data_IF_051587458106
#
_entry.id   IF_051587458106
#
_cell.length_a   1.000
_cell.length_b   1.000
_cell.length_c   1.000
_cell.angle_alpha   90.00
_cell.angle_beta   90.00
_cell.angle_gamma   90.00
#
_symmetry.space_group_name_H-M   'P 1'
#
loop_
_entity.id
_entity.type
_entity.pdbx_description
1 polymer ?
#
# COMPACT_ATOMS: atom_id res chain seq x y z
N UNK A 1 -9.05 -2.75 -15.70
CA UNK A 1 -9.81 -2.49 -14.64
C UNK A 1 -10.98 -2.34 -14.63
N UNK A 2 -11.96 -2.77 -14.21
CA UNK A 2 -13.21 -2.33 -13.66
C UNK A 2 -13.81 -1.32 -12.65
N UNK A 3 -14.34 -0.37 -12.41
CA UNK A 3 -14.38 0.21 -10.95
C UNK A 3 -16.00 0.06 -11.10
N UNK A 4 -16.48 -0.97 -10.43
CA UNK A 4 -18.21 -0.81 -10.43
C UNK A 4 -18.77 0.31 -10.21
N UNK A 5 -19.91 1.17 -10.90
CA UNK A 5 -20.06 2.29 -10.54
C UNK A 5 -19.92 3.50 -11.18
N UNK A 6 -18.64 3.20 -11.39
CA UNK A 6 -18.16 4.83 -12.54
C UNK A 6 -18.59 4.84 -13.43
N UNK A 7 -18.55 6.50 -13.63
CA UNK A 7 -19.67 6.63 -15.07
C UNK A 7 -17.57 7.27 -15.99
N UNK A 8 -18.11 7.83 -17.21
CA UNK A 8 -16.95 8.36 -17.80
C UNK A 8 -16.62 9.82 -17.27
N UNK A 9 -16.76 10.61 -16.31
CA UNK A 9 -16.49 11.57 -16.03
C UNK A 9 -16.01 11.71 -14.60
N UNK A 10 -16.13 10.57 -13.92
CA UNK A 10 -15.31 10.25 -12.59
C UNK A 10 -13.62 9.72 -12.80
N UNK A 11 -13.10 11.02 -11.63
CA UNK A 11 -11.93 10.97 -11.46
C UNK A 11 -11.18 9.73 -10.42
N UNK A 12 -10.24 9.12 -9.88
CA UNK A 12 -9.78 8.48 -8.88
C UNK A 12 -8.25 9.01 -8.73
N UNK A 13 -8.14 8.52 -7.39
CA UNK A 13 -6.89 8.57 -6.98
C UNK A 13 -6.77 7.10 -6.46
N UNK A 14 -5.35 6.49 -6.81
CA UNK A 14 -5.44 5.12 -5.85
C UNK A 14 -3.56 5.62 -4.91
N UNK A 15 -3.76 5.08 -4.06
CA UNK A 15 -3.07 4.87 -2.93
C UNK A 15 -2.50 3.62 -2.43
N UNK A 16 -1.50 3.52 -2.69
CA UNK A 16 -0.82 2.12 -1.73
C UNK A 16 0.15 2.49 -0.79
N UNK A 17 -0.20 2.18 0.63
CA UNK A 17 0.38 1.85 1.78
C UNK A 17 0.96 0.77 2.63
N UNK A 18 2.52 1.19 3.38
CA UNK A 18 2.55 0.07 4.22
C UNK A 18 2.34 0.40 5.81
N UNK A 19 2.11 0.07 6.80
CA UNK A 19 1.83 0.55 8.01
C UNK A 19 2.79 -0.31 8.84
N UNK A 20 3.40 -1.93 8.05
CA UNK A 20 3.99 -2.93 9.16
C UNK A 20 5.40 -2.65 8.84
N UNK A 21 6.24 -1.34 9.12
CA UNK A 21 7.73 -1.00 8.85
C UNK A 21 8.05 -1.00 10.17
N UNK A 22 9.33 -1.45 10.42
CA UNK A 22 9.61 -2.07 11.38
C UNK A 22 10.53 -1.34 12.51
N UNK A 23 10.30 0.40 11.95
CA UNK A 23 10.69 1.27 12.35
C UNK A 23 9.70 2.96 12.43
N UNK A 24 9.05 3.35 13.80
CA UNK A 24 8.35 4.13 13.69
C UNK A 24 8.71 5.27 13.08
N UNK A 25 9.66 5.97 12.61
CA UNK A 25 10.10 7.08 12.05
C UNK A 25 10.17 7.10 10.81
N UNK A 26 9.73 5.38 10.04
CA UNK A 26 9.16 5.01 8.58
C UNK A 26 7.92 5.42 8.11
N UNK A 27 7.36 4.74 9.24
CA UNK A 27 5.69 4.11 8.94
C UNK A 27 5.25 3.69 10.32
N UNK A 28 3.89 3.84 10.78
CA UNK A 28 2.87 3.59 11.69
C UNK A 28 1.80 3.02 11.23
N UNK A 29 0.58 2.33 11.83
CA UNK A 29 -0.17 2.13 11.66
C UNK A 29 -1.43 3.40 10.78
N UNK A 30 -0.94 4.81 11.68
CA UNK A 30 -1.66 5.61 11.66
C UNK A 30 -0.99 7.05 10.91
N UNK A 31 0.46 6.60 10.56
CA UNK A 31 1.05 7.31 9.29
C UNK A 31 1.94 6.32 8.77
N UNK A 32 1.36 5.37 7.32
CA UNK A 32 2.54 4.35 7.03
C UNK A 32 3.31 4.82 6.16
N UNK A 33 3.98 4.07 5.82
CA UNK A 33 5.44 4.39 4.61
C UNK A 33 4.14 4.44 3.31
N UNK A 34 4.51 5.16 2.45
CA UNK A 34 3.65 5.72 1.12
C UNK A 34 4.63 4.46 -0.05
N UNK A 35 3.71 3.66 -1.02
CA UNK A 35 4.67 2.75 -1.69
C UNK A 35 4.17 3.60 -3.08
N UNK A 36 3.12 3.87 -3.56
CA UNK A 36 2.43 4.38 -4.40
C UNK A 36 1.14 5.82 -4.82
N UNK A 37 1.14 6.78 -5.27
CA UNK A 37 0.19 7.49 -5.08
C UNK A 37 -0.19 7.99 -6.50
N UNK A 38 -1.42 7.67 -7.23
CA UNK A 38 -1.89 7.85 -8.45
C UNK A 38 -2.98 8.78 -8.72
N UNK A 39 -2.88 10.40 -9.26
CA UNK A 39 -4.41 11.03 -8.73
C UNK A 39 -5.04 11.48 -10.17
N UNK A 40 -5.83 11.96 -10.26
CA UNK A 40 -6.83 12.35 -11.92
C UNK A 40 -6.73 10.94 -12.59
N UNK A 41 -7.25 9.58 -12.22
CA UNK A 41 -7.02 8.29 -12.98
C UNK A 41 -8.73 8.59 -13.53
N UNK A 42 -8.58 8.73 -15.17
CA UNK A 42 -9.59 8.35 -15.67
C UNK A 42 -10.35 7.40 -16.10
N UNK A 43 -11.10 7.30 -16.80
CA UNK A 43 -11.72 5.53 -17.35
C UNK A 43 -11.27 4.35 -16.96
N UNK A 44 -11.19 4.21 -15.82
CA UNK A 44 -10.22 2.98 -14.95
C UNK A 44 -9.01 2.72 -15.32
N UNK A 45 -8.43 3.82 -16.02
CA UNK A 45 -7.07 3.16 -16.40
C UNK A 45 -6.45 4.73 -15.61
N UNK A 46 -5.15 3.92 -14.87
CA UNK A 46 -3.98 4.19 -14.03
C UNK A 46 -3.10 5.10 -14.85
N UNK A 47 -2.95 5.03 -16.15
CA UNK A 47 -2.11 4.90 -17.06
C UNK A 47 -2.28 6.45 -17.67
N UNK A 48 -3.50 6.95 -17.56
CA UNK A 48 -4.20 7.85 -17.66
C UNK A 48 -3.88 9.17 -16.46
N UNK A 49 -3.69 9.04 -14.71
CA UNK A 49 -2.91 10.02 -14.13
C UNK A 49 -1.89 10.71 -13.78
N UNK A 50 -1.80 11.36 -12.92
CA UNK A 50 -1.12 11.90 -12.34
C UNK A 50 0.10 11.00 -10.98
N UNK A 51 1.42 11.01 -11.88
CA UNK A 51 1.88 10.18 -10.56
C UNK A 51 2.18 11.06 -9.83
N UNK A 52 2.25 11.00 -8.66
CA UNK A 52 2.84 12.10 -7.52
C UNK A 52 4.23 11.39 -6.74
N UNK A 53 3.94 9.90 -6.75
CA UNK A 53 5.17 8.80 -6.34
C UNK A 53 4.76 7.62 -7.00
N UNK A 54 5.97 7.15 -8.12
CA UNK A 54 5.72 5.75 -8.56
C UNK A 54 5.67 4.77 -7.71
N UNK A 55 4.79 3.67 -8.23
CA UNK A 55 4.99 2.42 -7.81
C UNK A 55 6.22 2.13 -6.93
N UNK A 56 6.35 1.87 -5.97
CA UNK A 56 7.72 0.88 -5.32
C UNK A 56 7.27 -0.35 -4.49
N UNK A 57 7.19 -1.41 -5.33
CA UNK A 57 7.08 -2.98 -4.81
C UNK A 57 7.10 -3.37 -3.90
N UNK A 58 6.78 -4.36 -2.83
CA UNK A 58 6.84 -5.00 -1.31
C UNK A 58 8.65 -5.04 -1.37
N UNK A 59 8.61 -4.47 -0.39
CA UNK A 59 10.26 -5.11 0.14
C UNK A 59 10.87 -5.53 1.32
N UNK A 60 9.62 -6.34 2.16
CA UNK A 60 9.82 -6.40 3.66
C UNK A 60 10.75 -6.84 3.98
N UNK A 61 11.76 -6.22 4.79
CA UNK A 61 13.12 -6.71 5.08
C UNK A 61 13.07 -7.99 5.97
N UNK A 62 14.48 -8.47 5.74
CA UNK A 62 14.50 -10.24 6.16
C UNK A 62 14.61 -9.77 8.10
N UNK A 63 13.57 -11.06 8.07
CA UNK A 63 13.16 -11.32 9.90
C UNK A 63 12.28 -9.96 10.42
N UNK A 64 11.48 -9.32 9.73
CA UNK A 64 10.40 -7.88 10.36
C UNK A 64 8.91 -8.78 9.98
N UNK A 65 9.19 -10.24 9.61
CA UNK A 65 7.33 -10.50 9.26
C UNK A 65 6.95 -10.10 8.17
N UNK A 66 5.85 -11.10 7.87
CA UNK A 66 4.78 -10.54 6.70
C UNK A 66 4.48 -8.86 6.69
N UNK A 67 4.64 -8.06 5.54
CA UNK A 67 4.16 -6.66 5.26
C UNK A 67 2.64 -6.48 4.61
N UNK A 68 1.50 -6.16 5.37
CA UNK A 68 0.42 -5.71 4.51
C UNK A 68 0.25 -4.36 3.87
N UNK A 69 -0.21 -4.61 2.58
CA UNK A 69 0.04 -3.45 1.85
C UNK A 69 -1.40 -2.78 1.45
N UNK A 70 -1.75 -2.37 1.69
CA UNK A 70 -3.83 -1.59 1.60
C UNK A 70 -3.41 -0.61 0.70
N UNK A 71 -3.95 -0.57 -0.60
CA UNK A 71 -4.77 -0.29 -1.76
C UNK A 71 -5.91 0.49 -1.44
N UNK A 72 -6.16 1.47 -1.48
CA UNK A 72 -7.37 2.63 -1.22
C UNK A 72 -7.64 3.39 -2.41
N UNK A 73 -8.83 2.53 -3.03
CA UNK A 73 -9.40 3.35 -4.11
C UNK A 73 -10.09 4.86 -3.73
N UNK A 74 -10.13 6.11 -4.35
CA UNK A 74 -10.63 7.23 -3.42
C UNK A 74 -11.34 8.03 -5.34
N UNK A 75 -12.47 8.11 -4.60
CA UNK A 75 -13.51 9.49 -5.74
C UNK A 75 -12.83 10.66 -5.48
N UNK A 76 -13.11 11.41 -6.57
CA UNK A 76 -12.48 13.05 -6.76
C UNK A 76 -14.03 13.51 -7.21
N UNK A 77 -13.91 14.71 -6.56
CA UNK A 77 -15.62 15.49 -6.82
C UNK A 77 -14.89 16.37 -8.23
N UNK A 78 -13.43 17.05 -8.50
CA UNK A 78 -12.57 17.75 -9.11
C UNK A 78 -11.08 17.06 -9.46
N UNK A 79 -10.53 17.44 -10.74
CA UNK A 79 -9.05 17.10 -10.73
C UNK A 79 -8.46 17.75 -9.97
N UNK A 80 -7.42 17.17 -9.21
CA UNK A 80 -6.51 17.74 -8.22
C UNK A 80 -4.97 18.18 -9.05
N UNK A 81 -4.90 19.25 -8.35
CA UNK A 81 -3.68 20.63 -9.11
C UNK A 81 -2.74 20.17 -7.98
N UNK A 82 -2.38 18.86 -7.81
CA UNK A 82 -1.02 18.44 -7.06
C UNK A 82 -0.57 18.09 -8.40
N UNK A 83 1.42 18.09 -7.60
CA UNK A 83 2.71 17.73 -8.43
C UNK A 83 3.35 16.90 -6.97
N UNK A 84 4.47 16.54 -7.65
CA UNK A 84 5.74 15.91 -6.51
C UNK A 84 5.80 16.98 -5.57
N UNK A 85 5.94 18.00 -5.73
CA UNK A 85 6.42 19.57 -4.59
C UNK A 85 5.29 19.44 -3.92
N UNK A 86 4.07 19.20 -4.09
CA UNK A 86 3.16 18.97 -3.07
C UNK A 86 3.41 17.90 -1.95
N UNK A 87 3.54 16.69 -2.32
CA UNK A 87 3.99 15.68 -1.75
C UNK A 87 4.08 15.73 0.12
N UNK A 88 4.96 16.51 0.17
CA UNK A 88 6.13 16.41 1.44
C UNK A 88 5.20 17.48 2.10
N UNK A 89 4.05 18.29 2.37
CA UNK A 89 3.03 18.37 3.01
C UNK A 89 2.55 17.51 3.69
N UNK A 90 1.94 16.33 3.17
CA UNK A 90 1.72 15.21 3.70
C UNK A 90 2.78 13.92 4.43
N UNK A 91 4.32 14.09 4.08
CA UNK A 91 5.35 13.23 4.69
C UNK A 91 5.75 14.42 5.72
N UNK A 92 5.38 15.37 6.27
CA UNK A 92 6.43 15.94 6.94
C UNK A 92 7.69 15.35 7.49
N UNK A 93 7.81 14.41 7.87
CA UNK A 93 9.13 13.67 9.16
C UNK A 93 9.17 12.00 8.01
N UNK A 94 10.68 12.54 7.95
CA UNK A 94 12.06 11.10 7.49
C UNK A 94 13.30 11.46 7.80
N UNK A 95 13.35 10.32 7.84
CA UNK A 95 15.22 9.90 9.26
C UNK A 95 15.82 9.48 7.89
N UNK A 96 15.08 9.12 6.96
CA UNK A 96 15.93 7.94 5.72
C UNK A 96 15.64 8.93 4.38
N UNK A 97 16.93 9.23 4.22
CA UNK A 97 17.17 10.02 3.14
C UNK A 97 16.53 9.83 1.39
N UNK A 98 16.55 7.78 1.81
CA UNK A 98 16.08 7.36 0.00
C UNK A 98 14.47 6.82 0.12
N UNK A 99 14.25 7.46 1.07
CA UNK A 99 12.67 6.94 1.73
C UNK A 99 11.83 8.85 1.90
N UNK A 100 12.55 9.86 1.38
CA UNK A 100 12.24 11.21 1.70
C UNK A 100 10.62 11.59 0.44
N UNK A 101 9.55 11.76 1.33
CA UNK A 101 8.96 11.73 0.55
C UNK A 101 7.53 10.47 0.78
N UNK A 102 7.61 9.98 1.44
CA UNK A 102 7.32 8.61 1.61
C UNK A 102 7.26 8.34 2.61
N UNK A 103 7.82 8.36 3.83
CA UNK A 103 7.60 8.33 5.13
C UNK A 103 6.79 8.94 5.87
N UNK A 104 6.39 8.33 7.20
CA UNK A 104 5.26 8.86 7.96
C UNK A 104 3.78 9.54 6.73
N UNK A 105 3.59 8.77 5.94
CA UNK A 105 2.17 9.41 5.43
C UNK A 105 1.02 9.74 5.67
N UNK A 106 0.05 10.81 5.74
CA UNK A 106 -0.58 10.88 6.62
C UNK A 106 -2.21 10.78 5.68
N UNK A 107 -2.50 9.75 5.37
CA UNK A 107 -3.40 9.37 5.02
C UNK A 107 -5.11 9.98 5.06
N UNK A 108 -5.05 10.56 6.12
CA UNK A 108 -6.29 11.68 6.94
C UNK A 108 -6.65 12.71 6.31
N UNK A 109 -4.92 13.29 6.38
CA UNK A 109 -5.17 14.53 5.82
C UNK A 109 -4.93 14.48 4.66
N UNK A 110 -4.16 13.62 3.37
CA UNK A 110 -4.73 13.90 2.31
C UNK A 110 -6.07 13.50 1.40
N UNK A 111 -6.98 13.07 2.40
CA UNK A 111 -8.31 12.28 2.15
C UNK A 111 -9.00 13.68 2.18
N UNK A 112 -9.19 14.24 3.20
CA UNK A 112 -9.56 15.42 3.49
C UNK A 112 -9.53 16.57 3.43
N UNK A 113 -7.61 17.22 2.94
CA UNK A 113 -7.85 18.29 2.27
C UNK A 113 -8.25 18.56 0.93
N UNK A 114 -8.33 17.15 0.04
CA UNK A 114 -8.56 17.36 -1.51
C UNK A 114 -10.03 16.56 -1.33
N UNK A 115 -10.67 16.09 -0.72
CA UNK A 115 -12.26 16.06 -0.45
C UNK A 115 -12.57 14.89 -1.32
N UNK A 116 -11.43 13.39 -1.07
CA UNK A 116 -11.55 12.85 -1.81
C UNK A 116 -12.80 11.49 -0.74
N UNK A 117 -13.40 10.62 -1.50
CA UNK A 117 -14.08 9.59 -0.99
C UNK A 117 -13.67 7.85 -1.23
N UNK A 118 -13.81 7.40 -0.19
CA UNK A 118 -13.14 6.09 -0.13
C UNK A 118 -14.18 5.44 -1.28
N UNK A 119 -13.93 4.79 -1.97
CA UNK A 119 -14.78 3.62 -2.78
C UNK A 119 -14.43 2.57 -2.83
N UNK A 120 -12.80 2.02 -2.91
CA UNK A 120 -12.56 1.01 -2.89
C UNK A 120 -11.15 0.61 -1.80
N UNK A 121 -11.25 -0.85 -1.71
CA UNK A 121 -9.90 -1.01 -0.73
C UNK A 121 -9.40 -2.61 -1.20
N UNK A 122 -8.38 -2.47 -1.13
CA UNK A 122 -7.77 -4.16 -0.93
C UNK A 122 -6.28 -4.38 -0.16
N UNK A 123 -6.52 -5.74 -0.08
CA UNK A 123 -5.07 -5.71 0.89
C UNK A 123 -4.24 -6.84 -0.23
N UNK A 124 -2.79 -6.48 0.40
CA UNK A 124 -1.99 -7.65 -0.24
C UNK A 124 -0.86 -7.87 1.04
N UNK A 125 -0.95 -9.56 1.33
CA UNK A 125 0.19 -9.56 2.32
C UNK A 125 1.43 -9.71 1.46
N UNK A 126 2.63 -9.48 1.47
CA UNK A 126 3.72 -9.84 1.11
C UNK A 126 4.70 -10.06 2.32
N UNK A 127 5.63 -11.96 2.13
CA UNK A 127 6.78 -11.83 2.71
C UNK A 127 8.09 -11.93 2.42
N UNK A 128 9.03 -11.50 3.02
CA UNK A 128 10.40 -11.58 2.27
C UNK A 128 10.63 -12.96 1.23
N UNK A 129 11.21 -12.41 0.53
CA UNK A 129 11.03 -13.80 -0.72
C UNK A 129 12.79 -13.56 -1.14
N UNK A 130 12.60 -14.47 -2.22
CA UNK A 130 14.83 -14.31 -2.88
C UNK A 130 15.18 -13.17 -3.72
N UNK A 131 14.31 -12.21 -4.08
CA UNK A 131 14.33 -11.38 -4.76
C UNK A 131 14.74 -10.24 -3.38
N UNK A 132 13.65 -10.03 -2.64
CA UNK A 132 14.11 -9.07 -1.85
C UNK A 132 15.42 -9.40 -0.95
N UNK A 133 15.94 -11.10 -0.40
CA UNK A 133 16.79 -10.92 0.01
C UNK A 133 18.50 -10.92 -1.15
N UNK A 134 17.95 -11.19 -1.75
CA UNK A 134 18.80 -10.62 -3.04
C UNK A 134 19.23 -9.11 -3.18
N UNK A 135 18.39 -8.31 -3.28
CA UNK A 135 18.34 -6.76 -3.06
C UNK A 135 19.20 -6.35 -1.42
N UNK A 136 18.73 -6.94 -1.20
CA UNK A 136 19.28 -6.44 0.66
C UNK A 136 21.03 -6.85 0.76
N UNK A 137 20.88 -7.52 0.06
CA UNK A 137 22.84 -8.45 0.30
C UNK A 137 23.45 -6.77 -0.88
N UNK A 138 23.14 -7.11 -1.65
CA UNK A 138 23.64 -6.48 -3.23
C UNK A 138 23.43 -4.58 -3.28
N UNK A 139 22.43 -4.42 -3.12
CA UNK A 139 22.18 -2.91 -2.94
C UNK A 139 21.62 -1.88 -1.38
N UNK A 140 21.31 -2.83 -0.43
CA UNK A 140 21.12 -2.59 0.56
C UNK A 140 22.56 -2.73 1.75
N UNK A 141 23.80 -3.43 1.79
CA UNK A 141 24.84 -3.58 2.23
C UNK A 141 24.40 -4.40 3.51
N UNK A 142 23.35 -4.96 3.37
CA UNK A 142 23.17 -6.45 4.58
C UNK A 142 24.06 -7.58 4.50
N UNK A 143 24.72 -8.27 5.11
CA UNK A 143 25.01 -9.47 5.04
C UNK A 143 24.34 -10.75 4.73
N UNK A 144 25.29 -11.27 3.79
CA UNK A 144 24.25 -12.44 3.68
C UNK A 144 23.58 -13.47 4.47
N UNK A 145 24.42 -13.34 5.81
CA UNK A 145 24.33 -14.20 7.07
C UNK A 145 23.07 -13.65 8.02
N UNK A 146 22.77 -12.17 8.02
CA UNK A 146 21.42 -11.56 8.51
C UNK A 146 20.57 -11.36 7.19
N UNK A 147 20.75 -11.02 5.95
CA UNK A 147 19.51 -11.03 4.92
C UNK A 147 18.95 -12.56 4.90
N UNK A 148 19.25 -13.83 5.22
CA UNK A 148 18.45 -14.94 5.09
C UNK A 148 18.58 -16.01 6.32
N UNK A 149 19.37 -15.20 7.57
CA UNK A 149 18.66 -15.47 8.95
C UNK A 149 17.68 -16.78 9.38
N UNK A 150 17.19 -17.55 9.48
CA UNK A 150 15.81 -18.21 9.71
C UNK A 150 15.33 -19.27 8.78
N UNK A 151 15.81 -19.53 7.55
CA UNK A 151 16.00 -20.24 6.24
C UNK A 151 16.91 -21.36 7.36
N UNK A 152 15.86 -22.93 7.13
CA UNK A 152 16.72 -24.28 7.07
C UNK A 152 17.72 -24.23 6.74
N UNK A 153 19.20 -24.42 6.79
CA UNK A 153 20.11 -25.27 5.58
C UNK A 153 20.72 -23.67 4.98
N UNK A 154 21.12 -23.00 5.93
CA UNK A 154 21.95 -21.82 4.97
C UNK A 154 23.79 -21.90 4.17
N UNK A 155 23.49 -22.47 2.79
CA UNK A 155 24.41 -22.50 1.71
C UNK A 155 23.93 -22.81 0.78
N UNK A 156 23.94 -21.97 -0.80
CA UNK A 156 24.06 -20.66 -0.55
C UNK A 156 22.91 -19.98 -0.98
N UNK A 157 22.56 -18.70 -0.07
CA UNK A 157 21.26 -17.93 -0.33
C UNK A 157 22.32 -16.64 -1.12
N UNK A 158 22.16 -16.19 -2.32
CA UNK A 158 20.87 -16.49 -3.12
C UNK A 158 21.06 -17.59 -4.45
N UNK A 159 20.19 -17.25 -5.29
CA UNK A 159 19.87 -16.53 -6.59
C UNK A 159 18.59 -16.05 -7.06
N UNK A 160 18.16 -15.34 -7.76
CA UNK A 160 16.57 -15.17 -8.48
C UNK A 160 17.00 -13.99 -9.91
N UNK A 161 17.49 -14.31 -11.21
CA UNK A 161 16.72 -14.10 -11.92
C UNK A 161 16.36 -15.47 -13.12
N UNK A 162 15.14 -15.45 -13.86
CA UNK A 162 14.37 -14.45 -14.07
C UNK A 162 12.91 -14.94 -13.92
N UNK A 163 11.74 -13.70 -14.02
CA UNK A 163 10.68 -13.77 -13.50
C UNK A 163 9.62 -14.31 -12.18
N UNK A 164 10.44 -13.80 -11.21
CA UNK A 164 10.19 -13.89 -9.53
C UNK A 164 8.66 -13.38 -9.21
N UNK A 165 7.73 -13.58 -9.33
CA UNK A 165 6.80 -13.70 -8.69
C UNK A 165 6.20 -14.43 -7.76
N UNK A 166 6.04 -14.49 -6.31
CA UNK A 166 5.73 -15.45 -5.25
C UNK A 166 3.75 -15.62 -5.48
N UNK A 167 3.34 -16.94 -5.38
CA UNK A 167 2.33 -17.48 -5.63
C UNK A 167 1.91 -17.03 -4.48
N UNK A 168 1.31 -15.64 -3.72
CA UNK A 168 -0.04 -15.82 -2.77
C UNK A 168 -0.82 -14.71 -3.27
N UNK A 169 -2.21 -15.15 -2.77
CA UNK A 169 -3.23 -15.02 -3.42
C UNK A 169 -4.01 -13.70 -2.93
N UNK A 170 -4.05 -12.53 -3.16
CA UNK A 170 -4.89 -11.26 -3.33
C UNK A 170 -6.16 -11.57 -2.86
N UNK A 171 -6.45 -10.97 -1.31
CA UNK A 171 -7.50 -11.00 -0.94
C UNK A 171 -8.42 -9.88 -1.13
N UNK A 172 -9.39 -9.93 -2.17
CA UNK A 172 -10.27 -9.05 -2.52
C UNK A 172 -11.49 -8.99 -1.78
N UNK A 173 -11.84 -8.12 -0.40
CA UNK A 173 -13.23 -8.28 0.43
C UNK A 173 -14.26 -6.74 -0.06
N UNK A 174 -14.71 -7.84 -0.80
CA UNK A 174 -16.22 -7.22 -1.76
C UNK A 174 -17.07 -6.37 -0.42
N UNK A 175 -17.65 -5.31 -0.48
CA UNK A 175 -18.63 -4.95 0.62
C UNK A 175 -19.61 -5.44 -0.07
N UNK A 176 -20.39 -6.88 0.45
CA UNK A 176 -21.84 -7.03 0.52
C UNK A 176 -21.93 -7.70 1.63
N UNK A 177 -22.57 -7.42 2.38
CA UNK A 177 -23.15 -7.68 3.45
C UNK A 177 -23.30 -6.53 4.36
N UNK A 178 -24.04 -5.66 4.27
CA UNK A 178 -24.56 -4.70 4.83
C UNK A 178 -26.34 -4.58 4.94
N UNK A 179 -26.92 -5.16 6.10
CA UNK A 179 -27.96 -5.34 6.52
C UNK A 179 -28.79 -6.76 6.38
N UNK A 180 -28.99 -6.95 8.18
CA UNK A 180 -29.73 -8.11 8.45
C UNK A 180 -30.25 -8.71 9.68
N UNK A 181 -29.12 -7.56 11.15
CA UNK A 181 -29.64 -8.54 12.37
C UNK A 181 -30.03 -7.26 13.07
N UNK A 182 -31.24 -6.59 12.93
CA UNK A 182 -32.34 -5.79 13.59
C UNK A 182 -33.44 -5.67 13.18
N UNK A 183 -33.92 -6.59 14.19
CA UNK A 183 -35.26 -7.15 14.45
C UNK A 183 -35.20 -8.66 14.72
N UNK A 184 -35.90 -9.20 16.32
CA UNK A 184 -35.92 -9.55 16.86
C UNK A 184 -35.74 -9.52 18.64
N UNK A 185 -36.49 -8.07 19.20
CA UNK A 185 -36.21 -8.53 20.15
C UNK A 185 -37.39 -7.80 20.78
N UNK A 186 -38.86 -8.10 20.92
CA UNK A 186 -40.19 -7.99 21.52
C UNK A 186 -41.05 -8.70 20.89
N UNK A 187 -41.50 -9.34 22.00
CA UNK A 187 -42.73 -10.17 22.33
C UNK A 187 -41.72 -11.48 22.46
N UNK A 188 -42.65 -12.34 24.02
CA UNK A 188 -43.52 -12.78 23.75
C UNK A 188 -43.74 -12.95 25.60
N UNK A 189 -44.57 -12.12 26.35
CA UNK A 189 -44.74 -12.38 27.25
C UNK A 189 -45.86 -14.23 27.41
N UNK A 190 -45.27 -14.64 28.84
CA UNK A 190 -46.47 -15.58 28.86
C UNK A 190 -45.67 -16.38 30.29
#
# INVERSE_FOLDING_TARGET
>A
MTITGASSGDMFTILMVDPDTPSADVGTTEKPLLHMIITNITNADPSTGAVLDPYRGPMPPPCSGDHTYHYLLLRQTAALSLTVDDLPTYTPDCSLANLAGQCLFEVANFISSNQLTPVGYVTMVAATDGYVRYNYVNDRGMSEADSCRGLDGYDPCPTAPPGSSSEKVMVSVSTVMATAWCLLYFIVNY
#
